data_IF_933778773268
#
_entry.id   IF_933778773268
#
_cell.length_a   1.000
_cell.length_b   1.000
_cell.length_c   1.000
_cell.angle_alpha   90.00
_cell.angle_beta   90.00
_cell.angle_gamma   90.00
#
_symmetry.space_group_name_H-M   'P 1'
#
loop_
_entity.id
_entity.type
_entity.pdbx_description
1 polymer ?
#
# COMPACT_ATOMS: atom_id res chain seq x y z
N UNK A 1 -30.46 -15.10 -5.65
CA UNK A 1 -28.73 -14.18 -5.75
C UNK A 1 -29.92 -12.70 -5.82
N UNK A 2 -29.27 -12.07 -4.71
CA UNK A 2 -29.01 -10.44 -4.30
C UNK A 2 -28.93 -10.18 -5.64
N UNK A 3 -30.09 -9.71 -7.03
CA UNK A 3 -29.35 -8.53 -7.97
C UNK A 3 -28.74 -7.65 -7.55
N UNK A 4 -27.73 -7.06 -8.33
CA UNK A 4 -26.69 -5.63 -7.72
C UNK A 4 -25.43 -6.34 -6.92
N UNK A 5 -25.50 -7.99 -6.32
CA UNK A 5 -24.28 -7.95 -5.40
C UNK A 5 -22.60 -8.37 -6.44
N UNK A 6 -22.50 -7.27 -7.38
CA UNK A 6 -20.76 -7.37 -8.09
C UNK A 6 -20.13 -5.85 -7.71
N UNK A 7 -19.11 -5.75 -7.20
CA UNK A 7 -18.45 -4.18 -6.63
C UNK A 7 -17.17 -4.70 -7.52
N UNK A 8 -16.78 -3.32 -8.17
CA UNK A 8 -15.50 -3.23 -8.94
C UNK A 8 -14.70 -2.38 -7.90
N UNK A 9 -13.13 -3.69 -7.61
CA UNK A 9 -12.22 -2.33 -7.17
C UNK A 9 -11.44 -2.39 -7.58
N UNK A 10 -10.63 -1.22 -7.70
CA UNK A 10 -9.67 -0.22 -8.39
C UNK A 10 -8.27 -0.12 -7.56
N UNK A 11 -7.62 -0.47 -7.49
CA UNK A 11 -6.46 -0.08 -6.74
C UNK A 11 -5.01 1.03 -7.54
N UNK A 12 -4.19 1.26 -7.09
CA UNK A 12 -3.40 2.36 -7.76
C UNK A 12 -2.54 1.04 -8.13
N UNK A 13 -1.30 1.23 -8.81
CA UNK A 13 -0.58 0.52 -9.47
C UNK A 13 0.86 0.14 -8.90
N UNK A 14 0.90 0.23 -7.46
CA UNK A 14 1.78 0.13 -6.05
C UNK A 14 1.66 -0.91 -5.46
N UNK A 15 2.74 -1.70 -5.06
CA UNK A 15 2.57 -2.67 -4.82
C UNK A 15 1.78 -2.94 -3.06
N UNK A 16 1.93 -1.45 -2.29
CA UNK A 16 1.17 -0.95 -1.00
C UNK A 16 -0.07 -1.18 -0.89
N UNK A 17 -0.51 -0.97 -2.75
CA UNK A 17 -1.94 -0.81 -2.58
C UNK A 17 -2.44 -1.40 -3.54
N UNK A 18 -1.94 -2.08 -4.34
CA UNK A 18 -2.52 -3.86 -4.78
C UNK A 18 -2.98 -4.67 -3.61
N UNK A 19 -2.28 -4.77 -2.61
CA UNK A 19 -2.17 -6.00 -1.68
C UNK A 19 -3.27 -5.48 -0.66
N UNK A 20 -3.73 -4.58 0.32
CA UNK A 20 -4.72 -4.56 0.61
C UNK A 20 -6.14 -4.40 0.27
N UNK A 21 -6.32 -3.72 -0.96
CA UNK A 21 -7.25 -3.76 -1.88
C UNK A 21 -7.56 -5.36 -2.40
N UNK A 22 -6.33 -6.19 -2.56
CA UNK A 22 -7.13 -7.53 -3.22
C UNK A 22 -7.27 -8.50 -1.57
N UNK A 23 -6.69 -7.86 -0.59
CA UNK A 23 -7.39 -8.50 0.73
C UNK A 23 -8.71 -7.97 0.82
N UNK A 24 -8.92 -7.25 0.78
CA UNK A 24 -10.37 -6.44 0.66
C UNK A 24 -11.01 -6.74 0.25
N UNK A 25 -11.03 -7.46 -1.51
CA UNK A 25 -11.50 -8.43 -2.11
C UNK A 25 -12.22 -9.76 -1.64
N UNK A 26 -11.42 -10.32 -1.10
CA UNK A 26 -11.50 -11.91 -0.59
C UNK A 26 -12.52 -11.08 1.03
N UNK A 27 -11.81 -10.14 1.53
CA UNK A 27 -13.25 -10.25 2.48
C UNK A 27 -14.64 -9.87 2.27
N UNK A 28 -15.16 -9.15 0.55
CA UNK A 28 -16.22 -8.77 0.00
C UNK A 28 -16.54 -10.24 -0.11
N UNK A 29 -15.81 -11.11 -0.61
CA UNK A 29 -16.50 -12.85 -1.39
C UNK A 29 -16.29 -13.38 -0.31
N UNK A 30 -15.84 -13.79 1.22
CA UNK A 30 -16.38 -14.25 2.47
C UNK A 30 -17.82 -14.01 2.83
N UNK A 31 -18.05 -12.87 2.35
CA UNK A 31 -19.71 -12.23 3.40
C UNK A 31 -20.63 -12.12 1.41
N UNK A 32 -20.34 -13.37 0.91
CA UNK A 32 -20.83 -13.35 -0.24
C UNK A 32 -21.15 -12.34 -1.63
N UNK A 33 -20.30 -11.31 -1.73
CA UNK A 33 -20.04 -10.63 -2.81
C UNK A 33 -19.40 -11.10 -3.91
N UNK A 34 -19.53 -10.82 -5.13
CA UNK A 34 -18.42 -10.77 -5.77
C UNK A 34 -17.79 -9.68 -6.49
N UNK A 35 -16.53 -10.17 -6.53
CA UNK A 35 -15.61 -8.61 -6.84
C UNK A 35 -14.73 -8.75 -8.46
N UNK A 36 -14.92 -7.67 -8.99
CA UNK A 36 -13.90 -7.72 -10.32
C UNK A 36 -12.55 -6.70 -9.84
N UNK A 37 -11.50 -7.12 -9.26
CA UNK A 37 -10.44 -6.72 -9.50
C UNK A 37 -10.24 -6.21 -10.62
N UNK A 38 -10.00 -4.68 -11.22
CA UNK A 38 -9.25 -4.47 -12.66
C UNK A 38 -7.15 -4.19 -11.74
N UNK A 39 -6.80 -5.16 -12.48
CA UNK A 39 -5.22 -4.70 -12.15
C UNK A 39 -4.47 -3.92 -13.70
N UNK A 40 -3.60 -3.33 -13.38
CA UNK A 40 -2.73 -2.46 -14.22
C UNK A 40 -1.71 -3.17 -14.90
N UNK A 41 -1.39 -4.25 -15.46
CA UNK A 41 -0.07 -4.57 -15.65
C UNK A 41 0.80 -3.97 -16.97
N UNK A 42 1.77 -4.09 -17.40
CA UNK A 42 2.38 -4.07 -18.05
C UNK A 42 1.86 -4.44 -20.03
N UNK A 43 1.49 -5.49 -19.42
CA UNK A 43 1.26 -6.40 -20.95
C UNK A 43 -0.53 -6.79 -20.99
N UNK A 44 -0.96 -6.73 -22.14
CA UNK A 44 -1.97 -7.47 -22.29
C UNK A 44 -2.77 -8.79 -21.55
N UNK A 45 -3.66 -9.19 -20.66
CA UNK A 45 -4.45 -10.58 -20.73
C UNK A 45 -5.55 -10.48 -20.63
N UNK A 46 -6.13 -11.53 -21.02
CA UNK A 46 -7.33 -11.93 -20.74
C UNK A 46 -8.10 -12.04 -18.99
N UNK A 47 -9.34 -11.80 -18.81
CA UNK A 47 -9.46 -11.84 -17.76
C UNK A 47 -9.63 -12.96 -16.60
N UNK A 48 -9.67 -13.21 -15.77
CA UNK A 48 -8.77 -14.35 -15.26
C UNK A 48 -9.92 -14.67 -13.69
N UNK A 49 -10.25 -15.87 -13.35
CA UNK A 49 -10.43 -16.15 -11.88
C UNK A 49 -9.36 -16.35 -10.58
N UNK A 50 -9.39 -16.00 -9.24
CA UNK A 50 -8.41 -16.17 -9.26
C UNK A 50 -8.59 -17.93 -8.48
N UNK A 51 -7.05 -18.45 -8.23
CA UNK A 51 -7.45 -19.97 -8.06
C UNK A 51 -7.92 -21.03 -7.29
N UNK A 52 -8.61 -19.74 -6.10
CA UNK A 52 -9.23 -20.45 -4.69
C UNK A 52 -10.42 -19.89 -4.75
N UNK A 53 -10.35 -18.66 -5.27
CA UNK A 53 -12.05 -17.95 -5.06
C UNK A 53 -12.73 -17.64 -6.64
N UNK A 54 -13.66 -18.20 -6.89
CA UNK A 54 -14.77 -18.15 -7.86
C UNK A 54 -15.43 -16.55 -7.86
N UNK A 55 -15.71 -15.79 -6.68
CA UNK A 55 -16.21 -14.90 -6.70
C UNK A 55 -15.42 -13.19 -6.68
N UNK A 56 -14.16 -13.70 -7.00
CA UNK A 56 -13.20 -12.77 -7.79
C UNK A 56 -12.32 -12.95 -9.20
N UNK A 57 -13.11 -11.79 -9.65
CA UNK A 57 -12.77 -12.13 -11.08
C UNK A 57 -11.50 -10.94 -11.10
N UNK A 58 -9.87 -11.12 -11.76
CA UNK A 58 -9.04 -10.24 -11.94
C UNK A 58 -9.27 -9.84 -13.82
N UNK A 59 -9.51 -8.35 -13.48
CA UNK A 59 -9.36 -8.12 -14.87
C UNK A 59 -8.38 -6.85 -15.67
N UNK A 60 -7.37 -7.33 -16.36
CA UNK A 60 -6.21 -6.86 -16.86
C UNK A 60 -7.07 -5.08 -17.58
N UNK A 61 -6.54 -3.76 -17.08
CA UNK A 61 -6.38 -2.98 -17.80
C UNK A 61 -5.38 -2.67 -18.40
N UNK A 62 -4.44 -2.92 -19.57
CA UNK A 62 -2.95 -2.69 -19.60
C UNK A 62 -2.17 -1.24 -19.20
N UNK A 63 -1.39 -0.52 -19.06
CA UNK A 63 -0.86 0.85 -18.60
C UNK A 63 -0.54 1.38 -19.42
N UNK A 64 -0.57 0.75 -20.75
CA UNK A 64 -0.41 1.81 -22.24
C UNK A 64 0.82 1.67 -22.70
N UNK A 65 2.00 0.98 -21.89
CA UNK A 65 3.27 0.95 -22.72
C UNK A 65 3.32 -0.11 -22.94
N UNK A 66 4.75 -0.50 -23.93
CA UNK A 66 4.97 -1.25 -25.20
C UNK A 66 6.17 -2.10 -23.98
N UNK A 67 6.28 -3.24 -24.77
CA UNK A 67 7.55 -3.83 -24.13
C UNK A 67 8.93 -2.94 -24.80
N UNK A 68 9.75 -2.74 -23.83
CA UNK A 68 11.01 -1.93 -23.91
C UNK A 68 10.95 -0.79 -23.47
N UNK A 69 9.77 0.35 -23.42
CA UNK A 69 9.38 1.70 -22.59
C UNK A 69 10.10 1.34 -21.62
N UNK A 70 10.32 2.21 -20.74
CA UNK A 70 11.18 2.59 -19.01
C UNK A 70 9.98 2.90 -18.56
N UNK A 71 8.87 2.65 -18.01
CA UNK A 71 8.17 3.53 -17.35
C UNK A 71 7.87 3.93 -16.34
N UNK A 72 9.48 3.95 -15.32
CA UNK A 72 9.43 4.99 -14.68
C UNK A 72 10.58 5.81 -15.07
N UNK A 73 10.92 6.26 -16.12
CA UNK A 73 11.87 7.45 -16.73
C UNK A 73 11.08 9.01 -16.19
N UNK A 74 9.81 8.61 -16.58
CA UNK A 74 8.76 9.44 -16.45
C UNK A 74 8.00 9.51 -15.12
N UNK A 75 7.51 9.79 -14.24
CA UNK A 75 6.53 9.35 -13.56
C UNK A 75 4.99 10.06 -13.92
N UNK A 76 5.05 11.24 -14.58
CA UNK A 76 4.14 11.87 -14.80
C UNK A 76 3.22 11.39 -16.43
N UNK A 77 4.24 11.03 -17.35
CA UNK A 77 3.92 10.38 -18.27
C UNK A 77 3.39 8.78 -18.08
N UNK A 78 3.81 8.12 -17.08
CA UNK A 78 3.51 7.09 -16.61
C UNK A 78 1.52 6.77 -15.73
N UNK A 79 1.43 7.63 -15.35
CA UNK A 79 0.39 8.26 -14.65
C UNK A 79 -0.43 8.81 -15.70
N UNK A 80 -0.56 9.62 -16.41
CA UNK A 80 -1.21 9.75 -17.73
C UNK A 80 -1.50 9.14 -18.55
N UNK A 81 -0.95 8.00 -19.06
CA UNK A 81 -1.15 6.65 -19.82
C UNK A 81 -1.88 5.75 -18.90
N UNK A 82 -1.47 5.56 -17.62
CA UNK A 82 -2.36 4.79 -16.92
C UNK A 82 -3.67 5.28 -17.01
N UNK A 83 -3.88 6.51 -16.60
CA UNK A 83 -5.14 7.01 -16.17
C UNK A 83 -6.01 7.14 -17.84
N UNK A 84 -5.59 7.64 -18.95
CA UNK A 84 -5.99 7.03 -19.54
C UNK A 84 -6.37 6.09 -20.48
N UNK A 85 -5.70 4.97 -20.38
CA UNK A 85 -5.83 3.69 -20.35
C UNK A 85 -6.96 3.21 -19.58
N UNK A 86 -7.25 3.71 -18.33
CA UNK A 86 -8.43 3.12 -17.73
C UNK A 86 -9.59 4.00 -17.99
N UNK A 87 -9.78 5.20 -18.19
CA UNK A 87 -10.49 5.94 -18.49
C UNK A 87 -11.44 5.71 -19.72
N UNK A 88 -10.91 4.73 -20.47
CA UNK A 88 -11.17 4.52 -21.87
C UNK A 88 -11.75 2.93 -21.52
N UNK A 89 -11.10 2.18 -20.71
CA UNK A 89 -11.70 0.93 -20.70
C UNK A 89 -12.37 0.21 -19.64
N UNK A 90 -12.68 1.05 -18.70
CA UNK A 90 -13.51 0.87 -17.14
C UNK A 90 -14.71 0.92 -17.52
N UNK A 91 -15.22 2.07 -18.37
CA UNK A 91 -16.52 2.45 -18.19
C UNK A 91 -17.50 1.25 -19.56
N UNK A 92 -16.53 0.86 -20.51
CA UNK A 92 -16.45 -0.11 -21.40
C UNK A 92 -16.92 -1.49 -20.78
N UNK A 93 -16.07 -2.27 -19.25
CA UNK A 93 -16.19 -2.73 -18.98
C UNK A 93 -17.54 -2.48 -17.75
N UNK A 94 -18.39 -1.56 -17.32
CA UNK A 94 -18.67 -1.29 -16.55
C UNK A 94 -20.44 -1.36 -17.17
N UNK A 95 -19.98 -0.77 -18.57
CA UNK A 95 -21.16 -1.65 -19.84
C UNK A 95 -21.44 -2.89 -20.09
N UNK A 96 -20.56 -3.86 -20.02
CA UNK A 96 -20.31 -4.84 -20.70
C UNK A 96 -21.20 -5.83 -19.37
N UNK A 97 -20.65 -5.33 -18.27
CA UNK A 97 -21.13 -5.78 -16.69
C UNK A 97 -22.98 -5.71 -16.77
N UNK A 98 -23.14 -4.80 -17.16
CA UNK A 98 -25.03 -3.94 -17.08
C UNK A 98 -25.46 -5.09 -17.99
N UNK A 99 -24.96 -4.44 -19.59
CA UNK A 99 -25.52 -5.81 -20.63
C UNK A 99 -26.18 -7.35 -20.42
N UNK A 100 -24.74 -7.83 -19.39
CA UNK A 100 -24.60 -9.24 -18.86
C UNK A 100 -25.88 -9.39 -17.97
N UNK A 101 -26.42 -8.89 -17.47
CA UNK A 101 -27.76 -8.85 -16.57
C UNK A 101 -27.05 -8.64 -15.06
N UNK A 102 -25.82 -8.21 -15.05
CA UNK A 102 -24.66 -8.23 -13.41
C UNK A 102 -23.99 -6.99 -13.49
N UNK A 103 -24.73 -6.18 -13.20
CA UNK A 103 -24.66 -4.53 -13.03
C UNK A 103 -23.98 -4.34 -11.96
N UNK A 104 -22.87 -4.12 -11.86
CA UNK A 104 -21.95 -3.12 -10.50
C UNK A 104 -22.89 -2.08 -10.16
N UNK A 105 -22.60 -2.33 -8.65
CA UNK A 105 -23.33 -0.86 -7.96
C UNK A 105 -22.23 -0.24 -7.20
N UNK A 106 -21.34 -0.51 -7.19
CA UNK A 106 -19.98 0.39 -6.50
C UNK A 106 -18.43 -0.16 -6.87
N UNK A 107 -17.91 1.27 -7.49
CA UNK A 107 -16.25 1.67 -7.54
C UNK A 107 -15.42 1.57 -6.60
N UNK A 108 -14.80 0.63 -6.02
CA UNK A 108 -14.22 1.15 -4.74
C UNK A 108 -12.46 1.74 -5.35
N UNK A 109 -12.17 2.84 -5.32
CA UNK A 109 -11.30 3.30 -6.21
C UNK A 109 -10.23 3.55 -5.06
N UNK A 110 -8.99 3.36 -5.52
CA UNK A 110 -7.91 3.87 -4.62
C UNK A 110 -7.66 5.43 -4.35
N UNK A 111 -7.98 6.17 -3.20
CA UNK A 111 -7.86 7.24 -3.08
C UNK A 111 -6.75 7.87 -3.84
N UNK A 112 -5.38 7.71 -4.35
CA UNK A 112 -4.45 7.99 -4.71
C UNK A 112 -4.81 8.55 -6.41
N UNK A 113 -6.32 8.05 -6.76
CA UNK A 113 -6.69 7.98 -8.04
C UNK A 113 -8.24 9.08 -7.68
N UNK A 114 -8.72 10.16 -7.73
CA UNK A 114 -9.50 10.70 -7.17
C UNK A 114 -11.15 11.07 -8.35
N UNK A 115 -10.61 11.37 -9.38
CA UNK A 115 -10.80 11.20 -10.90
C UNK A 115 -11.75 10.19 -10.84
N UNK A 116 -11.53 8.69 -10.51
CA UNK A 116 -12.40 7.70 -10.78
C UNK A 116 -13.81 7.69 -10.15
N UNK A 117 -14.00 8.77 -8.90
CA UNK A 117 -14.97 9.24 -8.46
C UNK A 117 -16.06 9.46 -9.84
N UNK A 118 -15.75 10.24 -10.69
CA UNK A 118 -16.37 10.87 -12.22
C UNK A 118 -16.83 9.58 -12.53
N UNK A 119 -15.90 8.70 -13.53
CA UNK A 119 -15.98 7.56 -13.77
C UNK A 119 -17.31 6.53 -13.10
N UNK A 120 -17.11 6.97 -12.03
CA UNK A 120 -18.58 5.49 -11.04
C UNK A 120 -19.73 6.66 -11.49
N UNK A 121 -20.24 8.17 -10.78
CA UNK A 121 -21.00 8.56 -11.13
C UNK A 121 -21.47 8.55 -12.21
N UNK A 122 -21.00 9.04 -13.35
CA UNK A 122 -21.36 9.20 -14.87
C UNK A 122 -21.74 8.00 -15.46
N UNK A 123 -21.29 6.45 -14.43
CA UNK A 123 -22.04 5.27 -15.09
C UNK A 123 -23.05 4.94 -14.45
N UNK A 124 -23.41 5.96 -13.28
CA UNK A 124 -24.52 5.30 -12.20
C UNK A 124 -24.24 4.54 -11.20
N UNK A 125 -22.62 4.17 -10.62
CA UNK A 125 -22.21 3.71 -9.55
C UNK A 125 -22.02 4.55 -8.44
N UNK A 126 -22.23 4.08 -7.45
CA UNK A 126 -21.64 4.77 -6.23
C UNK A 126 -19.87 4.62 -6.07
N UNK A 127 -19.65 5.67 -5.49
CA UNK A 127 -18.03 5.50 -5.62
C UNK A 127 -17.60 5.58 -4.11
N UNK A 128 -16.61 4.66 -3.54
CA UNK A 128 -16.15 4.55 -2.75
C UNK A 128 -14.54 4.58 -2.72
N UNK A 129 -14.18 5.51 -1.67
CA UNK A 129 -12.76 5.99 -1.99
C UNK A 129 -11.91 4.98 -0.86
N UNK A 130 -11.28 3.87 -1.44
CA UNK A 130 -10.02 3.35 -0.85
C UNK A 130 -8.67 3.85 0.18
N UNK A 131 -8.54 3.88 1.01
CA UNK A 131 -6.96 4.82 1.39
C UNK A 131 -6.51 3.45 2.32
N UNK A 132 -5.07 3.45 1.78
CA UNK A 132 -4.56 3.02 2.04
C UNK A 132 -3.55 3.45 3.27
N UNK A 133 -3.22 4.95 3.47
CA UNK A 133 -2.77 5.34 4.32
C UNK A 133 -3.60 5.82 5.67
N UNK A 134 -3.22 5.82 7.03
CA UNK A 134 -3.95 5.82 8.28
C UNK A 134 -4.00 7.43 7.82
N UNK A 135 -5.68 7.39 9.08
CA UNK A 135 -6.35 9.13 9.13
C UNK A 135 -5.44 10.07 9.43
N UNK A 136 -4.00 9.74 10.30
CA UNK A 136 -3.20 11.04 10.97
C UNK A 136 -2.39 12.14 9.98
N UNK A 137 -2.20 10.91 8.79
CA UNK A 137 -1.32 11.35 7.19
C UNK A 137 -2.13 12.00 6.90
N UNK A 138 -3.63 11.60 6.35
CA UNK A 138 -4.80 12.08 4.91
C UNK A 138 -5.30 13.32 5.65
N UNK A 139 -5.35 13.60 7.27
CA UNK A 139 -5.48 14.56 7.38
C UNK A 139 -4.93 15.70 7.27
N UNK A 140 -3.55 15.65 7.83
CA UNK A 140 -2.78 16.69 7.63
C UNK A 140 -2.58 16.97 5.86
N UNK A 141 -2.14 16.00 4.82
CA UNK A 141 -2.64 16.40 3.25
C UNK A 141 -3.92 16.96 2.99
N UNK A 142 -4.80 16.63 4.17
CA UNK A 142 -6.96 17.50 3.60
C UNK A 142 -6.28 18.98 3.92
N UNK A 143 -5.71 19.20 4.87
CA UNK A 143 -5.11 20.62 5.48
C UNK A 143 -4.25 21.70 4.96
N UNK A 144 -3.49 20.75 4.43
CA UNK A 144 -2.76 21.39 2.75
C UNK A 144 -3.60 21.63 1.74
N UNK A 145 -4.28 20.35 1.50
CA UNK A 145 -4.92 20.89 0.21
C UNK A 145 -6.20 21.88 0.51
N UNK A 146 -6.71 21.85 1.41
CA UNK A 146 -7.88 22.98 1.64
C UNK A 146 -6.78 24.48 1.51
N UNK A 147 -5.92 24.25 1.79
CA UNK A 147 -4.89 25.96 2.02
C UNK A 147 -5.13 26.48 3.45
N UNK A 148 -5.65 25.71 4.20
CA UNK A 148 -5.83 25.90 6.15
C UNK A 148 -4.63 25.08 6.60
N UNK A 149 -3.38 24.61 6.04
CA UNK A 149 -2.10 25.00 6.57
C UNK A 149 -0.93 24.74 5.11
N UNK A 150 0.26 25.54 5.64
CA UNK A 150 1.22 25.28 4.83
C UNK A 150 2.63 25.49 5.45
N UNK A 151 3.64 24.46 5.04
CA UNK A 151 5.23 24.29 5.89
C UNK A 151 5.37 25.42 5.67
N UNK A 152 6.06 26.12 7.25
CA UNK A 152 6.93 27.30 6.88
C UNK A 152 8.65 26.79 6.34
N UNK A 153 8.79 27.63 5.38
CA UNK A 153 10.03 27.43 4.94
C UNK A 153 11.04 27.60 5.90
N UNK A 154 11.60 27.94 6.93
CA UNK A 154 12.48 27.88 8.09
C UNK A 154 12.00 26.61 9.26
N UNK A 155 12.80 25.80 8.88
CA UNK A 155 13.42 24.75 9.61
C UNK A 155 13.46 24.89 11.36
N UNK A 156 14.60 26.01 10.98
CA UNK A 156 15.31 26.57 12.37
C UNK A 156 14.94 27.51 13.57
N UNK A 157 13.38 27.82 13.50
CA UNK A 157 13.29 28.67 14.03
C UNK A 157 11.84 28.37 15.42
N UNK A 158 11.00 26.80 14.45
CA UNK A 158 9.80 26.86 15.60
C UNK A 158 9.62 25.58 16.09
N UNK A 159 9.67 25.40 17.10
CA UNK A 159 9.50 23.71 17.81
C UNK A 159 8.18 23.52 17.45
N UNK A 160 7.71 23.85 17.47
CA UNK A 160 5.49 23.50 17.04
C UNK A 160 5.35 23.88 16.10
N UNK A 161 4.68 23.24 15.36
CA UNK A 161 4.81 23.80 13.67
C UNK A 161 3.12 23.56 13.32
N UNK A 162 2.75 22.47 13.86
CA UNK A 162 1.01 22.43 13.24
C UNK A 162 0.29 22.02 14.67
N UNK A 163 -1.17 22.76 14.16
CA UNK A 163 -2.13 22.19 15.44
C UNK A 163 -3.37 21.41 14.42
N UNK A 164 -3.16 20.48 14.38
CA UNK A 164 -4.78 20.18 13.52
C UNK A 164 -6.13 19.55 14.72
N UNK A 165 -7.32 19.89 14.22
CA UNK A 165 -7.71 19.12 15.05
C UNK A 165 -8.48 17.98 15.27
N UNK A 166 -8.21 16.84 16.63
CA UNK A 166 -7.79 15.79 17.09
C UNK A 166 -6.61 15.50 17.22
N UNK A 167 -5.18 16.14 16.44
CA UNK A 167 -4.06 15.75 16.86
C UNK A 167 -3.51 16.45 18.13
N UNK A 168 -2.44 15.64 18.55
CA UNK A 168 -1.33 15.78 19.50
C UNK A 168 -0.30 17.57 18.84
N UNK A 169 0.23 18.23 19.52
CA UNK A 169 0.47 19.24 18.97
C UNK A 169 2.04 18.65 18.10
N UNK A 170 1.83 18.58 16.68
CA UNK A 170 3.05 18.38 16.15
C UNK A 170 4.45 19.46 15.75
N UNK A 171 5.36 18.59 15.74
CA UNK A 171 6.81 19.25 15.63
C UNK A 171 6.65 19.27 13.58
N UNK A 172 7.99 19.94 13.12
CA UNK A 172 8.55 19.71 11.90
C UNK A 172 8.96 18.24 11.65
N UNK A 173 9.17 17.23 12.54
CA UNK A 173 9.54 15.96 12.36
C UNK A 173 8.49 15.10 12.95
N UNK A 174 7.18 15.50 12.84
CA UNK A 174 6.57 14.42 12.83
C UNK A 174 5.19 15.01 11.57
N UNK A 175 5.73 15.58 10.89
CA UNK A 175 5.05 15.83 9.70
C UNK A 175 5.70 14.86 8.47
N UNK A 176 4.80 14.55 7.50
CA UNK A 176 5.37 13.87 6.67
C UNK A 176 6.12 14.58 5.77
N UNK A 177 6.95 13.56 5.49
CA UNK A 177 8.46 14.02 4.85
C UNK A 177 8.06 14.43 3.08
N UNK A 178 7.22 13.87 2.52
CA UNK A 178 6.66 14.67 1.22
C UNK A 178 5.95 16.05 1.36
N UNK A 179 5.79 16.37 2.87
CA UNK A 179 5.14 18.14 2.85
C UNK A 179 6.89 18.61 2.96
N UNK A 180 7.32 18.35 3.86
CA UNK A 180 8.59 18.98 4.57
C UNK A 180 9.85 19.19 3.39
N UNK A 181 9.98 18.17 2.30
CA UNK A 181 10.95 17.99 1.23
C UNK A 181 10.75 17.89 0.30
N UNK A 182 9.30 18.78 -0.18
CA UNK A 182 8.66 18.76 -1.17
C UNK A 182 9.27 18.67 -2.46
N UNK A 183 10.46 19.73 -2.65
CA UNK A 183 11.23 19.73 -3.83
C UNK A 183 12.35 18.28 -4.28
N UNK A 184 12.09 17.38 -3.26
CA UNK A 184 12.74 15.91 -3.36
C UNK A 184 11.96 15.21 -3.92
N UNK A 185 10.08 15.30 -4.06
CA UNK A 185 9.36 14.22 -4.39
C UNK A 185 8.09 15.10 -5.08
N UNK A 186 8.36 16.12 -5.80
CA UNK A 186 6.82 16.79 -6.41
C UNK A 186 6.13 15.81 -6.94
N UNK A 187 6.27 14.76 -7.81
CA UNK A 187 4.86 13.92 -7.94
C UNK A 187 4.50 13.27 -7.05
N UNK A 188 4.95 12.90 -5.90
CA UNK A 188 4.36 12.16 -5.18
C UNK A 188 3.55 12.97 -4.28
N UNK A 189 4.17 14.12 -3.78
CA UNK A 189 3.78 15.41 -3.20
C UNK A 189 2.22 15.43 -3.34
N UNK A 190 1.63 15.82 -4.92
CA UNK A 190 0.73 15.99 -5.95
C UNK A 190 -0.21 14.97 -5.50
N UNK A 191 0.39 13.55 -5.81
CA UNK A 191 -0.88 12.81 -5.34
C UNK A 191 -1.57 12.68 -4.60
N UNK A 192 -0.35 12.44 -2.76
CA UNK A 192 -1.06 12.61 -1.62
C UNK A 192 -1.80 13.67 -0.84
N UNK A 193 -1.68 14.80 -1.97
CA UNK A 193 -2.40 15.97 -1.42
C UNK A 193 -3.72 15.86 -2.49
N UNK A 194 -3.72 15.86 -3.68
CA UNK A 194 -4.85 15.53 -4.84
C UNK A 194 -5.51 14.13 -4.29
N UNK A 195 -5.40 13.02 -3.53
CA UNK A 195 -6.20 12.04 -3.24
C UNK A 195 -7.21 12.45 -2.52
N UNK A 196 -7.44 13.95 -1.23
CA UNK A 196 -8.43 14.52 -0.87
C UNK A 196 -9.49 15.52 -1.85
N UNK A 197 -8.98 15.65 -3.22
CA UNK A 197 -9.41 16.69 -3.94
C UNK A 197 -11.29 16.14 -4.04
N UNK A 198 -11.99 15.35 -3.94
CA UNK A 198 -12.98 14.94 -4.07
C UNK A 198 -13.91 14.42 -2.92
N UNK A 199 -13.13 14.45 -1.53
CA UNK A 199 -13.70 14.34 -0.13
C UNK A 199 -14.95 14.61 -0.01
N UNK A 200 -15.27 15.69 -0.47
CA UNK A 200 -16.55 16.19 -0.27
C UNK A 200 -17.69 16.00 -1.14
N UNK A 201 -17.71 14.82 -2.49
CA UNK A 201 -18.19 13.93 -2.86
C UNK A 201 -18.53 12.69 -3.18
N UNK A 202 -16.91 12.02 -2.28
CA UNK A 202 -17.31 10.90 -2.07
C UNK A 202 -18.63 10.22 -1.34
N UNK A 203 -19.31 9.28 -1.77
CA UNK A 203 -20.37 8.50 -1.13
C UNK A 203 -20.06 7.67 0.04
N UNK A 204 -18.70 7.26 0.02
CA UNK A 204 -17.62 6.11 1.49
C UNK A 204 -16.57 7.01 1.33
N UNK A 205 -15.81 6.73 2.34
CA UNK A 205 -14.42 6.81 2.80
C UNK A 205 -14.91 5.26 3.54
N UNK A 206 -13.54 4.53 2.78
CA UNK A 206 -12.99 3.28 3.43
C UNK A 206 -11.43 3.68 3.70
N UNK A 207 -10.87 3.46 4.94
CA UNK A 207 -9.75 3.09 5.75
C UNK A 207 -9.08 1.91 6.28
N UNK A 208 -7.88 1.36 5.51
CA UNK A 208 -7.21 0.82 6.06
C UNK A 208 -6.65 0.66 7.06
N UNK A 209 -7.23 0.85 8.27
CA UNK A 209 -7.22 1.28 9.90
C UNK A 209 -8.59 0.48 10.29
N UNK A 210 -8.35 0.84 12.39
CA UNK A 210 -8.89 0.50 12.60
C UNK A 210 -9.40 1.17 13.95
N UNK A 211 -10.72 1.27 14.54
CA UNK A 211 -11.04 2.70 15.17
C UNK A 211 -10.73 2.34 16.66
N UNK A 212 -9.68 1.59 17.46
CA UNK A 212 -9.00 1.32 18.29
C UNK A 212 -7.82 2.44 18.34
N UNK A 213 -7.27 2.22 17.41
CA UNK A 213 -5.84 2.62 16.73
C UNK A 213 -5.45 4.39 17.05
N UNK A 214 -7.18 4.67 16.50
CA UNK A 214 -7.53 6.06 16.15
C UNK A 214 -8.77 6.90 16.58
N UNK A 215 -9.33 6.02 17.51
CA UNK A 215 -10.34 6.86 18.12
C UNK A 215 -10.62 8.23 18.09
N UNK A 216 -9.90 9.14 18.53
CA UNK A 216 -9.71 10.45 19.01
C UNK A 216 -10.28 10.93 17.72
N UNK A 217 -9.19 10.91 16.52
CA UNK A 217 -8.84 10.94 14.96
C UNK A 217 -10.29 10.67 14.40
N UNK A 218 -10.73 9.99 14.55
CA UNK A 218 -12.15 9.08 13.89
C UNK A 218 -12.89 9.94 14.39
N UNK A 219 -13.21 10.15 15.89
CA UNK A 219 -14.54 11.05 15.86
C UNK A 219 -14.77 12.20 15.23
N UNK A 220 -13.65 12.79 14.43
CA UNK A 220 -13.45 14.04 14.22
C UNK A 220 -14.07 13.54 12.32
N UNK A 221 -13.22 12.80 11.95
CA UNK A 221 -13.09 12.68 10.50
C UNK A 221 -14.56 11.85 10.35
N UNK A 222 -14.83 11.33 11.08
CA UNK A 222 -16.59 10.59 11.07
C UNK A 222 -17.66 11.99 11.34
N UNK A 223 -17.28 13.01 11.62
CA UNK A 223 -18.20 14.20 12.08
C UNK A 223 -18.23 14.72 10.68
N UNK A 224 -17.01 14.47 9.98
CA UNK A 224 -16.89 15.53 8.37
C UNK A 224 -17.60 14.66 7.30
N UNK A 225 -17.23 13.38 7.46
CA UNK A 225 -17.76 12.23 6.30
C UNK A 225 -17.86 10.93 6.66
N UNK A 226 -18.90 10.25 5.73
CA UNK A 226 -19.41 9.02 5.98
C UNK A 226 -18.01 8.24 6.11
N UNK A 227 -17.46 7.48 7.01
CA UNK A 227 -16.69 6.73 6.99
C UNK A 227 -16.73 5.22 7.47
N UNK A 228 -15.91 4.40 7.10
CA UNK A 228 -15.89 2.87 7.62
C UNK A 228 -14.42 2.64 7.60
N UNK A 229 -13.81 2.51 8.82
CA UNK A 229 -12.56 1.70 9.06
C UNK A 229 -12.74 0.42 8.85
N UNK A 230 -11.93 -0.30 7.91
CA UNK A 230 -11.99 -1.69 7.52
C UNK A 230 -10.93 -2.65 7.95
N UNK A 231 -9.65 -1.88 8.31
CA UNK A 231 -8.59 -2.57 8.38
C UNK A 231 -7.99 -3.27 9.44
N UNK A 232 -7.51 -4.23 9.80
CA UNK A 232 -5.91 -3.66 8.92
C UNK A 232 -6.15 -5.35 7.68
N UNK A 233 -5.83 -4.62 6.43
CA UNK A 233 -6.02 -5.65 5.15
C UNK A 233 -5.16 -6.45 5.13
N UNK A 234 -4.40 -7.43 6.23
CA UNK A 234 -3.73 -8.25 5.90
C UNK A 234 -4.51 -9.73 5.97
N UNK A 235 -3.80 -10.48 5.74
CA UNK A 235 -4.17 -12.23 5.19
C UNK A 235 -4.69 -12.77 6.59
N UNK A 236 -6.13 -13.23 6.48
CA UNK A 236 -7.15 -13.74 7.78
C UNK A 236 -6.44 -14.59 8.47
N UNK A 237 -5.49 -15.40 8.01
CA UNK A 237 -4.81 -16.18 9.27
C UNK A 237 -3.74 -15.50 10.23
N UNK A 238 -3.47 -14.18 9.91
CA UNK A 238 -2.72 -13.45 10.57
C UNK A 238 -3.51 -12.66 11.72
N UNK A 239 -4.92 -12.61 11.44
CA UNK A 239 -5.41 -11.58 12.23
C UNK A 239 -6.33 -13.04 12.95
N UNK A 240 -8.21 -12.54 12.07
CA UNK A 240 -8.95 -13.73 12.76
C UNK A 240 -9.26 -14.86 12.51
N UNK A 241 -8.66 -15.45 11.47
CA UNK A 241 -8.38 -17.03 11.29
C UNK A 241 -9.62 -17.17 10.02
N UNK A 242 -10.69 -16.20 10.43
CA UNK A 242 -11.81 -17.02 9.29
C UNK A 242 -12.06 -16.96 8.22
N UNK A 243 -10.97 -16.81 7.63
CA UNK A 243 -10.73 -17.93 6.05
C UNK A 243 -9.29 -18.53 6.16
N UNK A 244 -9.41 -19.81 6.01
CA UNK A 244 -8.39 -21.05 6.32
C UNK A 244 -7.60 -21.32 5.32
N UNK A 245 -7.48 -20.66 3.93
CA UNK A 245 -7.19 -20.69 2.75
C UNK A 245 -6.43 -19.19 2.79
N UNK A 246 -6.68 -17.97 3.81
CA UNK A 246 -5.94 -17.05 3.21
C UNK A 246 -4.56 -16.87 4.22
N UNK A 247 -4.02 -17.68 3.54
CA UNK A 247 -2.20 -17.45 4.10
C UNK A 247 -1.14 -16.53 3.54
N UNK A 248 -1.71 -15.95 2.50
CA UNK A 248 -0.80 -15.06 1.39
C UNK A 248 -1.30 -13.67 0.97
N UNK A 249 -0.82 -13.28 0.14
CA UNK A 249 -1.47 -11.99 -0.66
C UNK A 249 -2.20 -12.44 -2.15
N UNK A 250 -1.36 -13.92 -2.22
CA UNK A 250 -1.33 -14.35 -3.90
C UNK A 250 -0.29 -14.13 -4.59
N UNK A 251 0.61 -13.03 -4.47
CA UNK A 251 1.30 -12.37 -5.25
C UNK A 251 2.83 -13.04 -5.10
N UNK A 252 2.92 -14.13 -4.64
CA UNK A 252 4.51 -14.53 -4.05
C UNK A 252 4.81 -15.06 -5.31
N UNK A 253 5.98 -14.54 -5.81
CA UNK A 253 6.91 -15.32 -7.04
C UNK A 253 7.95 -16.32 -6.41
N UNK A 254 8.34 -16.05 -5.14
CA UNK A 254 9.74 -16.82 -5.05
C UNK A 254 9.65 -17.61 -3.52
N UNK A 255 9.12 -19.24 -3.77
CA UNK A 255 8.65 -20.07 -2.88
C UNK A 255 9.74 -20.49 -2.11
N UNK A 256 10.94 -20.41 -3.42
CA UNK A 256 12.28 -20.92 -2.77
C UNK A 256 12.83 -19.79 -1.50
N UNK A 257 12.68 -18.58 -1.52
CA UNK A 257 13.23 -17.73 -0.38
C UNK A 257 12.61 -17.79 0.72
N UNK A 258 11.00 -17.80 0.49
CA UNK A 258 10.35 -18.22 1.81
C UNK A 258 10.49 -19.25 2.69
N UNK A 259 11.32 -20.49 1.93
CA UNK A 259 11.37 -21.61 2.81
C UNK A 259 13.18 -21.12 3.39
N UNK A 260 14.25 -21.13 2.83
CA UNK A 260 15.03 -20.22 3.45
C UNK A 260 15.10 -19.50 4.66
N UNK A 261 14.06 -18.46 4.69
CA UNK A 261 14.07 -17.44 5.60
C UNK A 261 13.70 -17.83 6.76
N UNK A 262 13.04 -18.81 6.61
CA UNK A 262 12.36 -19.31 8.05
C UNK A 262 12.33 -20.64 8.99
N UNK A 263 13.40 -21.37 7.68
CA UNK A 263 14.43 -22.50 8.54
C UNK A 263 15.54 -22.01 8.87
N UNK A 264 16.02 -20.44 8.29
CA UNK A 264 16.94 -19.95 9.22
C UNK A 264 16.69 -19.74 10.73
N UNK A 265 15.04 -18.90 10.49
CA UNK A 265 14.64 -18.54 11.71
C UNK A 265 14.15 -19.40 12.66
N UNK A 266 14.29 -20.79 12.44
CA UNK A 266 13.48 -21.50 13.42
C UNK A 266 15.10 -21.96 14.30
N UNK A 267 16.02 -21.80 13.55
CA UNK A 267 17.49 -21.88 14.26
C UNK A 267 18.21 -21.24 15.53
N UNK A 268 16.96 -20.11 15.30
CA UNK A 268 16.94 -18.64 16.90
C UNK A 268 16.11 -19.29 17.54
N UNK A 269 16.72 -18.53 18.88
CA UNK A 269 16.12 -18.05 19.81
C UNK A 269 14.86 -16.86 19.93
N UNK A 270 13.67 -17.21 20.05
CA UNK A 270 12.61 -16.12 20.54
C UNK A 270 13.56 -14.91 20.97
N UNK A 271 12.67 -13.97 20.05
CA UNK A 271 13.17 -12.54 20.07
C UNK A 271 14.46 -12.24 20.06
N UNK A 272 15.26 -13.27 19.68
CA UNK A 272 16.82 -12.68 19.56
C UNK A 272 17.22 -12.22 17.85
N UNK A 273 15.74 -12.29 16.95
CA UNK A 273 16.38 -11.65 15.10
C UNK A 273 15.66 -10.28 15.14
N UNK A 274 16.61 -9.58 14.61
CA UNK A 274 16.06 -7.93 13.63
C UNK A 274 16.11 -8.50 12.61
N UNK A 275 14.74 -8.37 12.21
CA UNK A 275 14.21 -8.13 10.75
C UNK A 275 14.44 -6.91 9.93
N UNK A 276 15.35 -6.89 8.93
CA UNK A 276 15.24 -5.23 8.64
C UNK A 276 14.30 -5.15 7.36
N UNK A 277 13.96 -4.65 6.89
CA UNK A 277 13.29 -4.48 5.63
C UNK A 277 12.80 -2.92 5.33
N UNK A 278 13.00 -2.17 4.12
CA UNK A 278 12.72 -0.46 3.55
C UNK A 278 11.75 -1.16 2.96
N UNK A 279 11.18 -2.01 2.50
CA UNK A 279 9.94 -1.70 1.55
C UNK A 279 10.60 -2.11 0.19
N UNK A 280 9.14 -1.86 -1.19
CA UNK A 280 9.59 -1.49 -2.21
C UNK A 280 10.31 -0.36 -2.56
N UNK A 281 9.86 0.98 -2.21
CA UNK A 281 9.92 2.38 -2.71
C UNK A 281 11.25 2.47 -2.43
N UNK A 282 11.81 2.85 -0.88
CA UNK A 282 13.06 3.30 -0.25
C UNK A 282 14.24 3.00 -0.46
N UNK A 283 14.70 4.06 -1.42
CA UNK A 283 16.02 3.28 -2.03
C UNK A 283 17.19 4.09 -1.02
N UNK A 284 17.95 3.36 -0.11
CA UNK A 284 18.70 4.05 0.62
C UNK A 284 20.42 4.56 -0.22
N UNK A 285 20.61 5.87 0.22
CA UNK A 285 21.90 6.31 -0.12
C UNK A 285 23.65 5.20 0.61
N UNK A 286 24.69 5.11 -0.68
CA UNK A 286 25.26 4.10 -0.15
C UNK A 286 25.61 4.70 1.12
N UNK A 287 25.85 5.40 1.69
CA UNK A 287 26.62 5.61 2.96
C UNK A 287 25.52 5.27 3.91
N UNK A 288 24.56 5.33 4.07
CA UNK A 288 23.09 4.90 4.94
C UNK A 288 23.35 3.75 4.90
N UNK A 289 23.61 2.95 3.70
CA UNK A 289 24.07 1.26 3.39
C UNK A 289 24.93 0.95 4.79
N UNK A 290 26.04 1.97 4.40
CA UNK A 290 27.49 1.37 4.91
C UNK A 290 27.52 1.61 6.69
N UNK A 291 26.35 2.07 6.81
CA UNK A 291 26.05 2.83 8.50
C UNK A 291 25.20 1.39 9.12
N UNK A 292 24.30 1.48 8.76
CA UNK A 292 22.99 0.04 8.63
C UNK A 292 23.79 -1.16 9.21
N UNK A 293 24.72 -1.61 7.97
CA UNK A 293 25.64 -2.73 7.95
C UNK A 293 26.63 -2.44 8.85
N UNK A 294 27.35 -1.97 9.33
CA UNK A 294 28.22 -1.33 11.00
C UNK A 294 26.84 -1.52 11.77
N UNK A 295 26.03 -0.88 11.56
CA UNK A 295 25.13 -0.80 13.37
C UNK A 295 24.69 -2.39 13.55
N UNK A 296 24.53 -3.23 12.31
CA UNK A 296 24.16 -4.64 12.27
C UNK A 296 25.00 -5.27 13.09
N UNK A 297 26.18 -4.73 12.57
CA UNK A 297 27.67 -5.88 12.54
C UNK A 297 27.78 -5.48 14.06
N UNK A 298 27.88 -4.52 14.69
CA UNK A 298 28.28 -3.96 15.97
C UNK A 298 27.13 -4.40 17.60
N UNK A 299 25.81 -4.71 16.73
CA UNK A 299 24.35 -4.69 17.75
C UNK A 299 24.99 -6.55 18.10
N UNK A 300 25.88 -7.13 17.58
CA UNK A 300 25.76 -8.51 17.73
C UNK A 300 24.93 -9.39 17.82
N UNK A 301 23.17 -9.02 17.32
CA UNK A 301 22.15 -9.53 17.07
C UNK A 301 22.20 -10.41 15.95
N UNK A 302 21.25 -11.15 16.25
CA UNK A 302 21.33 -12.20 14.54
C UNK A 302 20.18 -11.18 13.83
N UNK A 303 20.26 -11.33 12.86
CA UNK A 303 19.81 -9.99 11.35
C UNK A 303 19.32 -10.88 10.34
N UNK A 304 17.73 -10.93 10.18
CA UNK A 304 17.51 -11.08 8.38
C UNK A 304 17.32 -9.46 7.70
N UNK A 305 17.91 -9.72 6.69
CA UNK A 305 18.04 -8.00 6.18
C UNK A 305 17.88 -8.11 4.74
N UNK A 306 16.64 -7.76 4.09
CA UNK A 306 16.06 -7.36 2.75
C UNK A 306 17.00 -6.23 1.97
N UNK A 307 17.63 -7.00 1.26
CA UNK A 307 18.51 -5.60 0.36
C UNK A 307 18.21 -5.85 -1.11
N UNK A 308 17.36 -5.45 -2.01
CA UNK A 308 17.24 -6.01 -3.64
C UNK A 308 18.40 -6.22 -4.13
N UNK A 309 18.13 -7.09 -5.29
CA UNK A 309 19.24 -7.17 -6.32
C UNK A 309 20.01 -6.40 -6.82
N UNK A 310 19.22 -4.84 -7.08
CA UNK A 310 19.66 -3.82 -7.60
C UNK A 310 20.51 -3.11 -6.43
N UNK A 311 20.87 -3.52 -5.04
CA UNK A 311 21.12 -2.83 -4.64
C UNK A 311 22.35 -3.41 -3.79
N UNK A 312 22.85 -4.74 -3.88
CA UNK A 312 23.47 -5.17 -3.10
C UNK A 312 25.19 -4.63 -3.33
N UNK A 313 25.25 -4.06 -4.24
CA UNK A 313 26.54 -3.57 -4.80
C UNK A 313 26.77 -2.42 -3.64
N UNK A 314 25.96 -1.89 -3.01
CA UNK A 314 25.80 -0.55 -1.62
C UNK A 314 26.61 -1.27 -0.31
N UNK A 315 26.68 -3.32 -0.60
CA UNK A 315 26.35 -3.51 0.57
C UNK A 315 28.05 -3.64 0.75
N UNK A 316 29.01 -3.19 2.12
CA UNK A 316 30.31 -3.63 1.96
C UNK A 316 30.93 -4.75 1.77
N UNK A 317 32.13 -4.79 0.81
CA UNK A 317 32.57 -5.84 1.11
C UNK A 317 32.93 -6.84 2.03
N UNK A 318 33.01 -8.14 1.77
CA UNK A 318 32.90 -9.46 2.87
C UNK A 318 32.10 -9.51 3.55
N UNK A 319 30.89 -8.42 3.82
CA UNK A 319 30.00 -8.10 4.87
C UNK A 319 29.52 -9.57 5.08
N UNK A 320 28.79 -10.46 3.94
CA UNK A 320 28.04 -11.40 4.25
C UNK A 320 29.18 -12.61 4.64
N UNK A 321 30.38 -12.35 4.20
CA UNK A 321 31.46 -13.66 5.05
C UNK A 321 31.62 -13.32 6.22
N UNK A 322 31.90 -11.89 6.59
CA UNK A 322 32.10 -11.76 8.09
C UNK A 322 31.00 -11.54 9.06
N UNK A 323 29.62 -11.94 8.71
CA UNK A 323 28.30 -11.99 9.40
C UNK A 323 28.50 -13.52 10.10
N UNK A 324 28.99 -14.43 8.92
CA UNK A 324 28.67 -15.82 8.83
C UNK A 324 27.17 -16.30 9.42
N UNK A 325 26.91 -17.24 10.65
CA UNK A 325 25.76 -17.43 11.30
C UNK A 325 24.94 -16.22 11.37
N UNK A 326 25.70 -15.05 11.63
CA UNK A 326 24.60 -13.74 12.62
C UNK A 326 23.56 -12.88 11.69
N UNK A 327 24.13 -12.95 10.34
CA UNK A 327 22.70 -12.45 9.63
C UNK A 327 23.03 -13.20 8.26
N UNK A 328 21.42 -13.00 7.85
CA UNK A 328 21.07 -13.53 6.57
C UNK A 328 20.93 -12.64 5.69
N UNK A 329 21.31 -12.31 4.50
CA UNK A 329 20.85 -11.08 3.57
C UNK A 329 20.35 -11.86 2.30
N UNK A 330 18.85 -11.55 2.25
CA UNK A 330 18.10 -11.92 0.95
C UNK A 330 17.64 -10.77 0.61
N UNK A 331 17.20 -11.45 -0.94
CA UNK A 331 16.73 -10.31 -1.79
C UNK A 331 14.96 -9.87 -1.69
N UNK A 332 14.37 -11.12 -1.51
CA UNK A 332 12.56 -11.29 -0.88
C UNK A 332 12.73 -11.95 0.29
N UNK A 333 12.02 -11.55 1.04
CA UNK A 333 11.14 -12.24 2.46
C UNK A 333 10.02 -12.35 2.35
N UNK A 334 9.44 -13.80 2.59
CA UNK A 334 7.99 -13.78 3.32
C UNK A 334 7.76 -13.10 4.13
N UNK A 335 6.70 -11.73 4.20
CA UNK A 335 7.38 -10.58 5.40
C UNK A 335 6.25 -11.03 6.32
N UNK A 336 5.34 -11.38 5.82
CA UNK A 336 4.44 -11.43 7.56
C UNK A 336 4.70 -13.03 8.00
N UNK A 337 5.27 -13.89 7.50
CA UNK A 337 5.26 -14.97 7.83
C UNK A 337 6.67 -15.03 8.86
N UNK A 338 7.67 -14.12 8.56
CA UNK A 338 8.96 -13.89 9.27
C UNK A 338 8.73 -12.33 10.10
N UNK A 339 7.54 -11.86 10.02
CA UNK A 339 7.06 -11.38 11.45
C UNK A 339 6.24 -11.73 12.25
N UNK A 340 5.60 -12.90 11.93
CA UNK A 340 4.80 -13.93 12.61
C UNK A 340 5.54 -14.87 13.56
N UNK A 341 6.92 -14.59 12.91
CA UNK A 341 7.79 -15.97 13.38
C UNK A 341 8.36 -15.21 15.19
N UNK A 342 8.20 -16.23 15.98
CA UNK A 342 8.88 -16.14 17.19
C UNK A 342 10.38 -15.63 17.94
N UNK A 343 10.94 -16.06 16.53
CA UNK A 343 12.56 -15.56 16.94
C UNK A 343 12.69 -14.01 16.32
N UNK A 344 11.59 -13.02 15.82
CA UNK A 344 11.93 -11.55 15.56
C UNK A 344 11.57 -11.33 16.64
N UNK A 345 12.36 -10.44 16.96
CA UNK A 345 12.42 -9.77 18.36
C UNK A 345 12.28 -7.90 18.04
N UNK A 346 12.73 -7.24 16.81
CA UNK A 346 12.69 -6.45 16.38
C UNK A 346 12.14 -6.25 14.88
N UNK A 347 11.81 -5.26 14.44
CA UNK A 347 11.76 -4.63 13.06
C UNK A 347 12.14 -3.23 12.59
N UNK A 348 13.04 -3.32 12.32
CA UNK A 348 13.81 -2.00 11.62
C UNK A 348 12.85 -1.76 9.77
N UNK A 349 12.15 -0.67 9.97
CA UNK A 349 11.49 -0.65 8.97
C UNK A 349 11.28 0.98 8.54
N UNK A 350 11.05 1.05 7.19
CA UNK A 350 10.87 2.34 6.73
C UNK A 350 9.38 2.74 7.30
N UNK A 351 8.59 2.50 7.92
CA UNK A 351 7.58 2.81 8.27
C UNK A 351 6.03 2.87 7.25
N UNK A 352 6.35 2.61 6.07
CA UNK A 352 5.05 1.87 5.08
C UNK A 352 4.41 1.07 5.09
#
# INVERSE_FOLDING_TARGET
MIEGSKVIVLPFPGQGHLTPMSQFCKRLASKGLKSTLVLVPDKPSPPYKTEHDDSITVFPIPNGFQEGDDPLQDLDDYMDRVQSSIKNRLPELIQDMKLSGNPPRVLVYDSSMPWLLDVAHDNGLRGAAFFTQPWPVSVIYYHVHKGSFSVPSTRHGHSTLASFPAFPMLSANDLPSFLCESSSYPNMLRIVVEQLSNIDRVDILLCNTFDNLEEQLLKWVRSLWPVLNIGPMVPSMYLDKRLSEDKSYGFSLFTAKSVECIEWLNSKKPNSVVYVSFGSFVILKEDQMMELAKGLKQSGCFFLWVVRDTEKDKIPKHYVEEMGEKGLIVSWSPQLEVLAHESVGCFLTHCG
#
